data_IF_746365022807
#
_entry.id   IF_746365022807
#
_cell.length_a   1.000
_cell.length_b   1.000
_cell.length_c   1.000
_cell.angle_alpha   90.00
_cell.angle_beta   90.00
_cell.angle_gamma   90.00
#
_symmetry.space_group_name_H-M   'P 1'
#
loop_
_entity.id
_entity.type
_entity.pdbx_description
1 polymer ?
#
# COMPACT_ATOMS: atom_id res chain seq x y z
N UNK A 1 4.86 -19.04 -13.09
CA UNK A 1 4.44 -17.97 -11.98
C UNK A 1 5.26 -18.68 -10.98
N UNK A 2 5.65 -17.32 -10.12
CA UNK A 2 6.17 -17.99 -8.56
C UNK A 2 4.99 -17.56 -7.78
N UNK A 3 5.45 -18.57 -6.83
CA UNK A 3 4.53 -18.93 -5.39
C UNK A 3 4.33 -17.93 -4.71
N UNK A 4 3.34 -17.64 -3.91
CA UNK A 4 3.65 -16.80 -2.74
C UNK A 4 4.04 -17.37 -1.85
N UNK A 5 5.48 -16.01 -1.09
CA UNK A 5 5.14 -16.33 0.02
C UNK A 5 5.87 -14.71 0.73
N UNK A 6 5.64 -14.45 2.34
CA UNK A 6 6.02 -13.77 2.85
C UNK A 6 7.36 -13.12 2.56
N UNK A 7 8.52 -14.13 2.36
CA UNK A 7 10.14 -13.73 2.23
C UNK A 7 10.09 -13.09 0.55
N UNK A 8 8.83 -13.62 -0.17
CA UNK A 8 8.70 -12.98 -1.12
C UNK A 8 8.52 -12.03 -1.46
N UNK A 9 7.06 -11.38 -0.70
CA UNK A 9 6.97 -10.26 -0.84
C UNK A 9 7.80 -9.13 0.28
N UNK A 10 7.98 -9.46 1.24
CA UNK A 10 9.23 -9.02 2.09
C UNK A 10 10.53 -7.97 1.14
N UNK A 11 10.52 -9.49 0.13
CA UNK A 11 11.81 -8.87 -0.74
C UNK A 11 11.17 -7.67 -1.72
N UNK A 12 10.47 -8.01 -1.88
CA UNK A 12 9.32 -7.49 -3.46
C UNK A 12 9.09 -5.54 -2.48
N UNK A 13 8.90 -5.71 -1.81
CA UNK A 13 8.86 -4.98 -0.50
C UNK A 13 9.82 -3.61 -0.10
N UNK A 14 11.00 -4.57 -0.10
CA UNK A 14 12.28 -3.89 0.02
C UNK A 14 12.98 -3.04 -1.44
N UNK A 15 12.41 -3.52 -2.54
CA UNK A 15 12.54 -3.09 -3.77
C UNK A 15 11.43 -1.83 -4.40
N UNK A 16 10.38 -1.75 -3.54
CA UNK A 16 9.70 -0.98 -4.28
C UNK A 16 9.72 0.56 -3.82
N UNK A 17 9.99 1.23 -5.37
CA UNK A 17 10.22 2.40 -5.42
C UNK A 17 9.53 3.28 -5.96
N UNK A 18 9.47 4.22 -5.87
CA UNK A 18 8.44 5.59 -6.08
C UNK A 18 7.99 5.88 -7.52
N UNK A 19 8.60 5.17 -8.04
CA UNK A 19 8.23 5.17 -9.39
C UNK A 19 6.54 4.38 -9.78
N UNK A 20 6.21 4.94 -10.88
CA UNK A 20 4.99 4.58 -11.37
C UNK A 20 4.94 3.06 -11.59
N UNK A 21 5.58 2.53 -12.23
CA UNK A 21 6.02 1.07 -12.94
C UNK A 21 6.30 0.21 -11.75
N UNK A 22 7.06 0.16 -10.58
CA UNK A 22 7.34 -0.35 -9.45
C UNK A 22 6.16 -0.80 -8.60
N UNK A 23 5.31 0.61 -8.25
CA UNK A 23 4.06 0.48 -7.81
C UNK A 23 3.13 -0.71 -8.10
N UNK A 24 2.88 -0.44 -9.79
CA UNK A 24 2.02 -1.04 -10.68
C UNK A 24 2.57 -2.58 -10.86
N UNK A 25 3.56 -3.04 -10.85
CA UNK A 25 3.87 -4.05 -11.10
C UNK A 25 3.59 -4.83 -9.56
N UNK A 26 4.11 -4.23 -8.28
CA UNK A 26 3.96 -5.46 -7.61
C UNK A 26 2.55 -5.25 -6.77
N UNK A 27 1.56 -4.43 -7.22
CA UNK A 27 0.10 -4.68 -7.09
C UNK A 27 -0.52 -5.44 -8.15
N UNK A 28 0.14 -5.89 -9.52
CA UNK A 28 -0.66 -6.64 -10.20
C UNK A 28 -0.39 -7.98 -9.66
N UNK A 29 1.14 -8.39 -9.20
CA UNK A 29 1.67 -9.70 -8.30
C UNK A 29 0.60 -9.86 -7.47
N UNK A 30 0.18 -8.27 -6.58
CA UNK A 30 -0.43 -8.80 -5.17
C UNK A 30 -2.03 -9.96 -5.76
N UNK A 31 -2.15 -8.67 -6.70
CA UNK A 31 -3.91 -8.98 -7.00
C UNK A 31 -3.71 -10.62 -7.74
N UNK A 32 -2.58 -11.10 -8.29
CA UNK A 32 -2.91 -12.13 -9.04
C UNK A 32 -2.80 -13.13 -7.99
N UNK A 33 -1.92 -13.04 -6.32
CA UNK A 33 -1.63 -13.54 -5.31
C UNK A 33 -3.09 -13.19 -4.34
N UNK A 34 -4.31 -12.74 -4.27
CA UNK A 34 -5.80 -12.37 -3.74
C UNK A 34 -5.67 -12.99 -2.86
N UNK A 35 -5.61 -14.77 -2.95
CA UNK A 35 -6.10 -15.71 -2.22
C UNK A 35 -5.55 -15.40 -0.88
N UNK A 36 -4.15 -15.02 -0.99
CA UNK A 36 -3.38 -14.29 0.16
C UNK A 36 -3.68 -13.49 0.81
N UNK A 37 -4.72 -12.38 0.18
CA UNK A 37 -4.69 -10.79 0.98
C UNK A 37 -5.23 -10.71 2.53
N UNK A 38 -4.93 -11.48 3.18
CA UNK A 38 -4.96 -11.59 4.83
C UNK A 38 -3.46 -11.42 5.13
N UNK A 39 -2.86 -12.49 4.96
CA UNK A 39 -1.29 -12.59 4.99
C UNK A 39 -0.51 -11.07 4.26
N UNK A 40 -0.78 -10.91 3.12
CA UNK A 40 -0.36 -9.98 2.38
C UNK A 40 -0.36 -8.88 3.19
N UNK A 41 -1.57 -8.38 3.82
CA UNK A 41 -1.98 -7.26 4.30
C UNK A 41 -1.17 -6.88 5.45
N UNK A 42 -1.12 -8.17 6.16
CA UNK A 42 -0.21 -8.59 7.49
C UNK A 42 1.30 -8.24 7.37
N UNK A 43 1.74 -8.78 6.63
CA UNK A 43 3.02 -8.39 5.55
C UNK A 43 3.26 -6.83 5.55
N UNK A 44 2.81 -6.49 4.79
CA UNK A 44 2.90 -4.78 4.23
C UNK A 44 2.55 -3.79 5.08
N UNK A 45 1.93 -4.31 6.38
CA UNK A 45 1.81 -3.80 7.66
C UNK A 45 2.85 -2.99 8.57
N UNK A 46 3.41 -4.20 8.30
CA UNK A 46 4.47 -4.90 9.41
C UNK A 46 5.47 -4.10 8.77
N UNK A 47 5.97 -4.34 7.52
CA UNK A 47 7.42 -3.43 6.75
C UNK A 47 6.72 -1.94 6.43
N UNK A 48 5.54 -1.38 6.69
CA UNK A 48 5.15 -0.28 6.30
C UNK A 48 5.70 0.73 7.73
N UNK A 49 5.59 0.23 8.55
CA UNK A 49 6.13 0.88 10.08
C UNK A 49 7.73 0.59 10.11
N UNK A 50 8.40 -0.48 9.69
CA UNK A 50 9.67 -0.28 9.48
C UNK A 50 10.21 0.34 8.64
N UNK A 51 9.80 0.80 7.49
CA UNK A 51 10.22 1.53 6.41
C UNK A 51 10.81 3.33 6.93
N UNK A 52 11.40 3.39 6.61
CA UNK A 52 12.01 5.45 6.52
C UNK A 52 10.72 5.51 6.30
N UNK A 53 11.04 7.05 6.83
CA UNK A 53 9.85 8.15 6.65
C UNK A 53 9.32 8.38 4.87
N UNK A 54 10.31 8.43 3.81
CA UNK A 54 10.74 9.00 2.70
C UNK A 54 10.41 7.77 1.93
N UNK A 55 9.66 6.52 2.60
CA UNK A 55 9.12 5.55 1.44
C UNK A 55 7.70 5.10 2.23
N UNK A 56 7.45 5.10 3.30
CA UNK A 56 5.82 5.01 3.45
C UNK A 56 4.82 5.78 2.99
N UNK A 57 5.13 6.48 2.14
CA UNK A 57 4.21 7.34 1.07
C UNK A 57 4.48 6.24 -0.05
N UNK A 58 4.80 5.69 -0.71
CA UNK A 58 5.01 4.60 -1.49
C UNK A 58 4.38 3.30 -0.98
N UNK A 59 4.28 2.97 0.01
CA UNK A 59 3.56 2.05 0.75
C UNK A 59 2.05 2.55 0.42
N UNK A 60 1.83 3.22 1.10
CA UNK A 60 0.15 3.62 1.13
C UNK A 60 0.05 3.78 -0.82
N UNK A 61 1.22 4.48 -1.65
CA UNK A 61 0.28 4.09 -3.20
C UNK A 61 0.04 3.10 -3.34
N UNK A 62 0.89 1.74 -2.99
CA UNK A 62 0.73 0.48 -3.40
C UNK A 62 -0.95 0.03 -2.90
N UNK A 63 -1.17 0.05 -1.53
CA UNK A 63 -2.07 -0.25 -0.67
C UNK A 63 -3.24 0.69 -1.46
N UNK A 64 -3.05 1.75 -1.88
CA UNK A 64 -4.24 2.53 -2.95
C UNK A 64 -4.72 1.59 -4.43
N UNK A 65 -3.36 1.39 -5.14
CA UNK A 65 -3.32 1.01 -6.67
C UNK A 65 -3.57 -0.43 -6.57
N UNK A 66 -3.94 -1.41 -5.23
CA UNK A 66 -4.41 -2.32 -4.88
C UNK A 66 -5.66 -2.92 -4.89
N UNK A 67 -6.47 -1.94 -3.52
CA UNK A 67 -7.27 -1.84 -3.58
C UNK A 67 -8.10 -1.18 -5.05
N UNK A 68 -7.79 -0.39 -5.59
CA UNK A 68 -8.86 0.31 -6.60
C UNK A 68 -8.39 -0.63 -8.00
N UNK A 69 -7.81 -1.42 -8.07
CA UNK A 69 -7.39 -2.48 -9.18
C UNK A 69 -8.17 -3.61 -8.85
N UNK A 70 -8.28 -4.29 -7.58
CA UNK A 70 -8.64 -5.35 -7.01
C UNK A 70 -10.28 -5.79 -7.03
N UNK A 71 -10.85 -4.35 -7.03
CA UNK A 71 -12.58 -4.69 -7.05
C UNK A 71 -12.96 -5.31 -8.23
N UNK A 72 -12.55 -5.32 -9.15
CA UNK A 72 -13.24 -5.78 -10.06
C UNK A 72 -13.23 -7.79 -10.29
N UNK A 73 -11.59 -8.06 -9.47
CA UNK A 73 -11.78 -9.53 -9.08
C UNK A 73 -12.07 -9.91 -7.60
N UNK A 74 -12.60 -9.21 -7.11
CA UNK A 74 -12.52 -9.27 -5.75
C UNK A 74 -12.80 -8.79 -4.37
N UNK A 75 -13.59 -8.87 -3.42
CA UNK A 75 -13.56 -7.90 -2.16
C UNK A 75 -12.38 -8.00 -0.99
N UNK A 76 -11.23 -8.95 -1.56
CA UNK A 76 -10.93 -9.86 -0.42
C UNK A 76 -9.76 -8.53 0.35
N UNK A 77 -9.00 -7.50 -0.93
CA UNK A 77 -8.32 -6.62 -0.44
C UNK A 77 -8.55 -5.38 0.20
N UNK A 78 -10.10 -5.06 -0.22
CA UNK A 78 -10.95 -4.01 0.42
C UNK A 78 -11.03 -4.46 1.72
N UNK A 79 -11.64 -5.26 2.22
CA UNK A 79 -12.04 -6.45 3.63
C UNK A 79 -10.52 -5.78 4.38
N UNK A 80 -9.47 -6.40 3.71
CA UNK A 80 -8.57 -6.45 4.63
C UNK A 80 -7.71 -5.38 4.78
N UNK A 81 -7.82 -4.72 4.05
CA UNK A 81 -6.91 -3.34 4.18
C UNK A 81 -7.67 -2.22 5.27
N UNK A 82 -9.16 -2.40 5.38
CA UNK A 82 -9.94 -1.75 5.74
C UNK A 82 -9.54 -1.91 7.24
N UNK A 83 -9.12 -2.86 8.03
CA UNK A 83 -8.85 -3.32 9.25
C UNK A 83 -7.41 -2.28 9.51
N UNK A 84 -6.52 -2.49 8.84
CA UNK A 84 -5.51 -1.54 9.09
C UNK A 84 -4.67 -0.38 8.43
N UNK A 85 -6.07 0.64 7.69
CA UNK A 85 -5.70 1.46 7.06
C UNK A 85 -6.07 2.51 8.27
N UNK A 86 -6.66 2.90 8.97
CA UNK A 86 -6.84 3.68 9.92
C UNK A 86 -5.21 3.79 10.66
N UNK A 87 -4.43 2.95 11.17
CA UNK A 87 -3.50 3.15 12.32
C UNK A 87 -2.48 3.41 11.01
N UNK A 88 -2.15 2.63 9.63
CA UNK A 88 -0.77 2.87 8.57
C UNK A 88 -0.85 4.50 8.66
N UNK A 89 -2.51 4.96 8.23
CA UNK A 89 -2.57 6.19 8.33
C UNK A 89 -1.86 7.37 9.39
N UNK A 90 -2.65 6.73 10.51
CA UNK A 90 -2.13 7.61 11.27
C UNK A 90 -0.41 7.60 12.18
N UNK A 91 0.13 6.37 11.43
CA UNK A 91 1.16 6.00 11.81
C UNK A 91 2.32 6.66 10.83
N UNK A 92 1.56 6.99 9.47
CA UNK A 92 2.47 7.79 8.55
C UNK A 92 2.48 9.08 8.58
N UNK A 93 1.18 9.87 8.82
CA UNK A 93 1.11 11.39 9.30
C UNK A 93 2.15 11.84 10.21
N UNK A 94 2.28 10.87 11.22
CA UNK A 94 3.16 11.51 12.40
C UNK A 94 4.30 11.32 12.51
N UNK A 95 5.01 10.71 11.26
CA UNK A 95 6.55 10.58 10.62
C UNK A 95 6.59 11.65 9.31
N UNK A 96 6.03 12.13 8.83
CA UNK A 96 6.03 13.14 7.75
C UNK A 96 5.21 14.64 8.33
N UNK A 97 6.60 15.46 8.30
CA UNK A 97 6.25 16.83 8.45
C UNK A 97 4.86 17.29 7.91
N UNK A 98 4.61 18.40 8.12
CA UNK A 98 3.11 18.76 7.80
C UNK A 98 2.91 19.18 6.47
N UNK A 99 4.56 19.74 6.00
CA UNK A 99 4.68 19.96 4.97
C UNK A 99 4.11 18.87 3.69
N UNK A 100 4.93 17.89 4.00
CA UNK A 100 4.58 16.08 3.16
C UNK A 100 3.19 15.86 2.93
N UNK A 101 2.46 15.91 4.06
CA UNK A 101 1.40 15.63 4.48
C UNK A 101 0.47 16.74 3.09
N UNK A 102 0.65 17.69 2.75
CA UNK A 102 -0.52 18.31 2.34
C UNK A 102 -0.04 18.16 0.61
N UNK A 103 0.60 17.62 0.21
CA UNK A 103 1.11 17.36 -1.17
C UNK A 103 1.15 15.95 -1.88
N UNK A 104 -0.28 15.22 -2.39
CA UNK A 104 0.55 14.26 -2.90
C UNK A 104 1.28 14.57 -4.27
N UNK A 105 2.60 14.02 -5.07
CA UNK A 105 3.11 14.12 -6.27
C UNK A 105 2.32 13.87 -6.78
N UNK A 106 1.50 14.72 -8.14
CA UNK A 106 0.80 14.18 -9.10
C UNK A 106 -0.65 13.90 -8.97
N UNK A 107 -1.32 14.68 -7.76
CA UNK A 107 -2.72 14.56 -7.35
C UNK A 107 -2.85 16.00 -6.65
N UNK A 108 -3.67 16.68 -6.59
CA UNK A 108 -4.21 17.91 -5.77
C UNK A 108 -5.27 17.68 -4.76
N UNK A 109 -5.40 16.33 -4.28
CA UNK A 109 -6.21 16.08 -3.44
C UNK A 109 -5.38 15.92 -1.94
N UNK A 110 -5.82 16.19 -0.94
CA UNK A 110 -5.13 15.86 0.56
C UNK A 110 -5.37 14.65 0.86
N UNK A 111 -4.54 14.03 1.52
CA UNK A 111 -4.99 12.34 2.16
C UNK A 111 -5.96 12.55 3.16
N UNK A 112 -6.09 13.33 3.99
CA UNK A 112 -7.74 13.09 4.36
C UNK A 112 -9.09 13.34 3.53
N UNK A 113 -8.81 13.38 2.01
CA UNK A 113 -10.12 12.91 1.33
C UNK A 113 -9.65 11.74 0.90
N UNK A 114 -8.63 11.06 0.82
CA UNK A 114 -8.45 9.92 0.18
C UNK A 114 -9.53 8.73 1.32
N UNK A 115 -10.19 8.94 1.98
CA UNK A 115 -10.95 8.27 2.85
C UNK A 115 -12.09 8.04 1.35
N UNK A 116 -12.27 8.73 1.03
CA UNK A 116 -13.82 9.17 0.07
C UNK A 116 -13.56 8.72 -1.44
N UNK A 117 -12.27 7.97 -1.80
CA UNK A 117 -12.24 7.85 -3.14
C UNK A 117 -11.98 6.07 -2.78
N UNK A 118 -11.51 5.65 -1.67
CA UNK A 118 -11.20 4.24 -1.55
C UNK A 118 -12.49 3.53 -0.97
#
# INVERSE_FOLDING_TARGET
MSSFSESALERKLSELSNSQQSVQTLSLWLIHHRKHAGPIVVVWHRELRKAKSSRKLTFLYLANDVIQNSKKKGPEFTKEFESVLVDAFSHVARSLSAIEFSTYPGTSIPIANWFREV
#
